data_IF_368491854707
#
_entry.id   IF_368491854707
#
_cell.length_a   1.000
_cell.length_b   1.000
_cell.length_c   1.000
_cell.angle_alpha   90.00
_cell.angle_beta   90.00
_cell.angle_gamma   90.00
#
_symmetry.space_group_name_H-M   'P 1'
#
loop_
_entity.id
_entity.type
_entity.pdbx_description
1 polymer ?
#
# COMPACT_ATOMS: atom_id res chain seq x y z
N UNK A 1 9.50 -20.24 27.05
CA UNK A 1 8.07 -20.13 26.18
C UNK A 1 8.34 -20.07 24.87
N UNK A 2 7.88 -21.11 23.66
CA UNK A 2 8.03 -21.12 22.22
C UNK A 2 6.98 -20.82 21.35
N UNK A 3 6.75 -19.61 20.66
CA UNK A 3 5.53 -19.60 20.00
C UNK A 3 6.10 -19.78 18.63
N UNK A 4 5.34 -20.71 17.54
CA UNK A 4 5.36 -20.99 16.42
C UNK A 4 4.05 -20.39 15.67
N UNK A 5 4.34 -19.21 15.02
CA UNK A 5 4.12 -18.67 13.94
C UNK A 5 3.66 -19.28 12.89
N UNK A 6 2.37 -19.88 12.76
CA UNK A 6 1.56 -20.53 11.68
C UNK A 6 1.01 -19.66 10.86
N UNK A 7 1.59 -19.90 9.17
CA UNK A 7 0.95 -18.91 7.87
C UNK A 7 -0.59 -19.71 8.11
N UNK A 8 -1.46 -19.62 8.58
CA UNK A 8 -2.46 -19.45 8.31
C UNK A 8 -3.30 -19.10 6.40
N UNK A 9 -3.06 -20.02 5.43
CA UNK A 9 -3.38 -19.18 4.08
C UNK A 9 -5.02 -19.76 3.63
N UNK A 10 -5.62 -20.15 4.43
CA UNK A 10 -7.17 -19.90 4.10
C UNK A 10 -7.95 -18.48 4.42
N UNK A 11 -6.94 -17.41 4.77
CA UNK A 11 -7.83 -15.94 4.71
C UNK A 11 -7.49 -15.89 2.88
N UNK A 12 -6.31 -16.27 2.11
CA UNK A 12 -6.07 -15.91 1.07
C UNK A 12 -7.28 -16.00 -0.07
N UNK A 13 -7.87 -17.23 -0.30
CA UNK A 13 -8.44 -17.93 -1.48
C UNK A 13 -9.46 -17.02 -2.01
N UNK A 14 -10.75 -17.03 -1.10
CA UNK A 14 -11.68 -15.43 -0.86
C UNK A 14 -11.08 -14.27 -1.29
N UNK A 15 -10.58 -13.76 -0.88
CA UNK A 15 -9.90 -12.27 -0.90
C UNK A 15 -9.03 -12.38 -2.42
N UNK A 16 -8.59 -13.47 -2.50
CA UNK A 16 -8.14 -13.37 -4.46
C UNK A 16 -8.73 -13.16 -5.55
N UNK A 17 -9.87 -13.57 -4.70
CA UNK A 17 -11.49 -13.40 -6.83
C UNK A 17 -11.39 -11.94 -6.46
N UNK A 18 -11.76 -10.78 -5.33
CA UNK A 18 -11.59 -9.60 -5.71
C UNK A 18 -10.42 -9.17 -6.51
N UNK A 19 -9.14 -9.56 -6.77
CA UNK A 19 -7.96 -9.07 -7.42
C UNK A 19 -8.26 -9.99 -9.03
N UNK A 20 -9.00 -10.83 -8.82
CA UNK A 20 -8.80 -11.78 -10.07
C UNK A 20 -10.95 -11.28 -10.77
N UNK A 21 -11.76 -10.42 -10.41
CA UNK A 21 -12.80 -10.06 -10.73
C UNK A 21 -13.24 -9.14 -11.50
N UNK A 22 -11.94 -7.82 -12.11
CA UNK A 22 -12.30 -7.21 -13.03
C UNK A 22 -12.06 -7.95 -14.16
N UNK A 23 -13.24 -7.58 -14.89
CA UNK A 23 -13.18 -8.44 -16.35
C UNK A 23 -12.63 -7.71 -17.48
N UNK A 24 -11.13 -8.27 -18.21
CA UNK A 24 -10.95 -8.34 -19.57
C UNK A 24 -10.49 -9.98 -19.96
N UNK A 25 -11.35 -10.22 -20.71
CA UNK A 25 -10.70 -11.34 -21.45
C UNK A 25 -9.22 -11.73 -22.33
N UNK A 26 -8.37 -11.13 -21.41
CA UNK A 26 -6.70 -10.81 -22.29
C UNK A 26 -6.25 -11.60 -20.69
N UNK A 27 -5.68 -13.43 -21.02
CA UNK A 27 -4.75 -14.06 -20.36
C UNK A 27 -3.47 -13.03 -19.50
N UNK A 28 -3.43 -13.02 -18.19
CA UNK A 28 -2.49 -11.63 -17.86
C UNK A 28 -1.03 -12.68 -18.19
N UNK A 29 -0.79 -12.06 -19.19
CA UNK A 29 0.89 -12.04 -19.42
C UNK A 29 1.95 -11.63 -18.12
N UNK A 30 2.05 -12.70 -17.47
CA UNK A 30 2.77 -12.58 -16.51
C UNK A 30 2.35 -12.67 -15.23
N UNK A 31 2.57 -13.81 -14.35
CA UNK A 31 2.05 -14.01 -12.80
C UNK A 31 2.61 -12.77 -12.23
N UNK A 32 2.15 -11.55 -11.52
CA UNK A 32 2.84 -10.47 -10.53
C UNK A 32 2.21 -11.45 -9.36
N UNK A 33 3.36 -11.30 -8.40
CA UNK A 33 3.78 -11.79 -7.25
C UNK A 33 2.86 -10.72 -6.91
N UNK A 34 1.50 -12.32 -5.78
CA UNK A 34 0.74 -11.37 -4.82
C UNK A 34 1.19 -11.22 -3.59
N UNK A 35 1.02 -10.02 -3.00
CA UNK A 35 1.77 -10.34 -1.67
C UNK A 35 0.12 -9.16 -0.58
N UNK A 36 0.40 -9.21 0.78
CA UNK A 36 -0.78 -8.67 1.42
C UNK A 36 0.11 -8.63 2.93
N UNK A 37 -0.82 -7.67 4.03
CA UNK A 37 -0.24 -7.56 5.05
C UNK A 37 -1.85 -7.71 5.96
N UNK A 38 -1.34 -7.10 7.50
CA UNK A 38 -2.64 -7.18 7.89
C UNK A 38 -2.61 -5.57 8.66
N UNK A 39 -3.99 -4.82 8.99
CA UNK A 39 -3.33 -3.55 9.63
C UNK A 39 -3.38 -3.95 11.21
N UNK A 40 -2.77 -3.04 11.49
CA UNK A 40 -2.19 -3.04 13.18
C UNK A 40 -3.87 -3.48 13.83
N UNK A 41 -4.68 -2.62 13.17
CA UNK A 41 -5.99 -2.97 14.52
C UNK A 41 -6.75 -4.71 14.39
N UNK A 42 -6.18 -5.41 13.32
CA UNK A 42 -6.67 -6.62 13.25
C UNK A 42 -8.04 -6.68 12.34
N UNK A 43 -8.32 -5.23 11.95
CA UNK A 43 -9.79 -5.72 11.45
C UNK A 43 -9.58 -5.48 10.04
N UNK A 44 -8.84 -5.41 8.94
CA UNK A 44 -8.39 -5.32 8.08
C UNK A 44 -7.25 -5.67 7.14
N UNK A 45 -7.51 -6.61 6.45
CA UNK A 45 -6.09 -7.29 5.57
C UNK A 45 -5.99 -6.51 4.10
N UNK A 46 -5.30 -6.27 3.68
CA UNK A 46 -4.41 -5.55 1.86
C UNK A 46 -4.40 -6.93 1.05
N UNK A 47 -4.33 -6.66 0.01
CA UNK A 47 -3.74 -7.74 -0.85
C UNK A 47 -3.33 -6.85 -2.09
N UNK A 48 -2.52 -6.85 -2.53
CA UNK A 48 -1.41 -6.33 -3.92
C UNK A 48 -1.45 -7.69 -5.11
N UNK A 49 -1.96 -7.32 -6.33
CA UNK A 49 -1.82 -7.83 -7.71
C UNK A 49 -1.06 -6.67 -8.49
N UNK A 50 -0.03 -6.40 -9.17
CA UNK A 50 0.55 -6.18 -9.85
C UNK A 50 -0.26 -4.41 -9.85
N UNK A 51 -1.09 -3.79 -10.15
CA UNK A 51 -1.76 -2.47 -10.26
C UNK A 51 -2.44 -2.47 -9.48
N UNK A 52 -3.23 -3.86 -9.26
CA UNK A 52 -4.38 -3.77 -8.38
C UNK A 52 -4.50 -3.94 -6.75
N UNK A 53 -5.09 -3.19 -6.13
CA UNK A 53 -5.04 -3.14 -4.62
C UNK A 53 -6.50 -3.83 -3.91
N UNK A 54 -6.59 -4.23 -2.99
CA UNK A 54 -7.71 -4.67 -2.61
C UNK A 54 -7.77 -4.34 -1.05
N UNK A 55 -8.17 -4.05 -0.40
CA UNK A 55 -9.02 -3.85 1.48
C UNK A 55 -10.33 -4.57 1.63
N UNK A 56 -9.93 -5.97 2.47
CA UNK A 56 -11.01 -6.67 2.92
C UNK A 56 -10.99 -6.49 4.53
N UNK A 57 -12.29 -7.09 5.15
CA UNK A 57 -12.54 -6.85 6.56
C UNK A 57 -12.16 -8.29 6.87
N UNK A 58 -11.52 -8.65 7.90
CA UNK A 58 -10.71 -9.45 8.60
C UNK A 58 -12.05 -10.22 9.39
N UNK A 59 -13.10 -9.46 9.72
CA UNK A 59 -14.42 -10.55 10.52
C UNK A 59 -15.12 -10.85 9.24
N UNK A 60 -15.14 -9.96 8.54
CA UNK A 60 -16.81 -10.36 7.53
C UNK A 60 -16.18 -11.10 6.11
N UNK A 61 -15.03 -11.24 5.64
CA UNK A 61 -14.06 -11.20 4.55
C UNK A 61 -14.96 -10.83 3.18
N UNK A 62 -15.32 -9.62 3.37
CA UNK A 62 -16.04 -8.85 1.89
C UNK A 62 -14.86 -7.76 2.00
N UNK A 63 -15.01 -6.98 0.82
CA UNK A 63 -14.20 -6.01 0.31
C UNK A 63 -14.62 -5.01 0.79
N UNK A 64 -13.61 -4.47 1.24
CA UNK A 64 -13.99 -2.84 2.09
C UNK A 64 -14.08 -1.69 1.56
N UNK A 65 -12.10 -2.01 0.47
CA UNK A 65 -11.61 -0.79 -0.54
C UNK A 65 -11.53 -1.39 -1.94
N UNK A 66 -11.04 -0.77 -3.22
CA UNK A 66 -10.14 -1.82 -4.26
C UNK A 66 -10.12 -0.40 -4.90
N UNK A 67 -8.55 -0.62 -5.69
CA UNK A 67 -8.04 0.33 -6.21
C UNK A 67 -7.48 -0.40 -7.57
N UNK A 68 -7.30 0.47 -8.30
CA UNK A 68 -7.03 -0.21 -9.98
C UNK A 68 -5.70 1.50 -10.35
N UNK A 69 -4.58 1.40 -10.14
CA UNK A 69 -3.86 2.20 -10.64
C UNK A 69 -3.38 2.38 -12.27
N UNK A 70 -3.57 1.24 -12.59
CA UNK A 70 -3.65 1.23 -14.19
C UNK A 70 -4.32 2.24 -14.78
N UNK A 71 -5.66 2.26 -14.72
CA UNK A 71 -7.02 3.43 -15.21
C UNK A 71 -6.70 4.72 -14.81
N UNK A 72 -5.91 4.88 -13.36
CA UNK A 72 -5.93 6.58 -12.83
C UNK A 72 -4.62 6.93 -13.76
N UNK A 73 -3.53 6.49 -13.83
CA UNK A 73 -2.39 6.72 -14.11
C UNK A 73 -2.12 6.80 -15.28
N UNK A 74 -3.18 5.56 -16.12
CA UNK A 74 -3.53 5.54 -17.78
C UNK A 74 -1.67 5.03 -18.32
N UNK A 75 -1.18 4.24 -17.44
CA UNK A 75 -0.07 3.43 -17.60
C UNK A 75 -0.33 2.13 -17.29
N UNK A 76 -0.20 1.20 -17.87
CA UNK A 76 0.02 -0.29 -18.08
C UNK A 76 1.30 -1.28 -17.71
N UNK A 77 1.69 -0.44 -17.65
CA UNK A 77 3.06 -0.96 -16.46
C UNK A 77 3.59 -0.78 -15.12
N UNK A 78 2.36 0.41 -14.58
CA UNK A 78 2.09 0.46 -13.34
C UNK A 78 1.97 -0.94 -12.36
N UNK A 79 3.08 -0.70 -11.35
CA UNK A 79 3.08 -1.89 -10.21
C UNK A 79 3.27 -1.42 -8.92
N UNK A 80 2.60 -1.80 -8.06
CA UNK A 80 2.86 -1.84 -6.31
C UNK A 80 3.68 -2.73 -5.88
N UNK A 81 4.69 -1.88 -5.51
CA UNK A 81 5.43 -2.62 -4.34
C UNK A 81 5.76 -2.59 -3.08
N UNK A 82 4.98 -1.38 -2.47
CA UNK A 82 4.89 -1.47 -1.00
C UNK A 82 3.85 -0.76 -0.44
N UNK A 83 3.51 -1.04 0.57
CA UNK A 83 2.06 -0.46 1.15
C UNK A 83 2.41 -0.13 3.07
N UNK A 84 2.65 0.84 3.66
CA UNK A 84 2.73 1.54 4.64
C UNK A 84 1.60 1.71 5.28
N UNK A 85 1.55 1.58 6.44
CA UNK A 85 0.03 1.53 7.52
C UNK A 85 0.19 3.30 7.97
N UNK A 86 -0.14 4.27 7.94
CA UNK A 86 -0.35 5.66 8.55
C UNK A 86 -1.40 6.08 9.39
N UNK A 87 -1.11 5.28 11.42
CA UNK A 87 -1.83 5.74 11.95
C UNK A 87 -2.81 6.90 12.22
N UNK A 88 -3.84 6.83 12.22
CA UNK A 88 -4.73 8.20 12.90
C UNK A 88 -5.18 8.05 14.02
N UNK A 89 -5.27 9.26 14.70
CA UNK A 89 -5.60 9.77 15.95
C UNK A 89 -6.83 9.67 15.95
N UNK A 90 -7.77 9.57 17.24
CA UNK A 90 -9.34 9.60 17.61
C UNK A 90 -9.62 8.15 17.03
N UNK A 91 -9.30 7.09 16.95
CA UNK A 91 -10.00 5.97 16.51
C UNK A 91 -10.34 6.04 15.63
N UNK A 92 -9.96 6.81 14.11
CA UNK A 92 -9.89 6.61 12.82
C UNK A 92 -9.36 5.51 12.43
N UNK A 93 -9.90 5.20 10.85
CA UNK A 93 -9.23 4.05 10.64
C UNK A 93 -7.97 4.71 9.76
N UNK A 94 -7.05 3.80 9.64
CA UNK A 94 -5.66 4.13 9.02
C UNK A 94 -5.55 4.62 7.30
N UNK A 95 -4.72 5.52 7.10
CA UNK A 95 -4.62 5.65 5.66
C UNK A 95 -3.10 4.60 5.11
N UNK A 96 -3.65 4.30 4.00
CA UNK A 96 -2.46 3.43 3.74
C UNK A 96 -1.63 4.69 2.84
N UNK A 97 0.18 4.29 2.88
CA UNK A 97 1.12 4.84 1.68
C UNK A 97 1.09 4.09 0.73
N UNK A 98 0.57 4.05 -0.47
CA UNK A 98 1.15 2.69 -1.05
C UNK A 98 2.45 3.59 -2.50
N UNK A 99 3.44 2.49 -2.64
CA UNK A 99 4.36 2.98 -3.49
C UNK A 99 4.05 2.34 -5.14
N UNK A 100 4.20 2.81 -5.79
CA UNK A 100 3.93 2.05 -7.64
C UNK A 100 4.74 2.35 -8.01
N UNK A 101 5.91 1.95 -9.02
CA UNK A 101 6.41 2.48 -10.33
C UNK A 101 5.79 2.30 -11.27
N UNK A 102 6.02 2.70 -12.31
CA UNK A 102 5.55 2.86 -13.81
C UNK A 102 6.94 2.95 -14.55
N UNK A 103 7.05 1.90 -15.50
CA UNK A 103 8.31 2.02 -16.55
C UNK A 103 8.73 3.14 -17.24
N UNK A 104 7.57 4.11 -17.52
CA UNK A 104 8.15 4.99 -18.41
C UNK A 104 7.80 6.73 -17.56
N UNK A 105 7.15 6.34 -16.30
CA UNK A 105 7.38 7.64 -15.56
C UNK A 105 7.77 7.89 -13.87
N UNK A 106 8.50 6.50 -13.80
CA UNK A 106 9.34 6.62 -12.43
C UNK A 106 8.40 5.75 -11.35
N UNK A 107 8.21 6.71 -10.60
CA UNK A 107 7.95 5.87 -9.53
C UNK A 107 6.48 7.50 -8.29
N UNK A 108 5.48 6.91 -8.26
CA UNK A 108 4.63 7.62 -7.75
C UNK A 108 4.02 6.75 -5.99
N UNK A 109 3.81 7.98 -5.18
CA UNK A 109 3.59 7.10 -3.78
C UNK A 109 2.26 8.14 -3.24
N UNK A 110 1.49 7.56 -3.12
CA UNK A 110 -0.07 7.48 -2.79
C UNK A 110 -0.43 7.54 -0.97
N UNK A 111 -0.76 8.17 -0.81
CA UNK A 111 -2.18 7.91 0.63
C UNK A 111 -3.19 7.92 -0.02
N UNK A 112 -3.35 6.89 0.45
CA UNK A 112 -4.73 6.45 -0.10
C UNK A 112 -5.84 6.04 1.34
N UNK A 113 -6.63 6.65 1.20
CA UNK A 113 -8.28 6.18 2.45
C UNK A 113 -8.75 5.11 1.77
N UNK A 114 -8.85 4.16 1.93
CA UNK A 114 -9.92 2.65 1.56
C UNK A 114 -10.88 2.36 2.19
N UNK A 115 -11.17 3.47 3.10
CA UNK A 115 -12.93 3.54 3.66
C UNK A 115 -13.35 4.48 2.35
N UNK A 116 -13.06 5.23 1.69
CA UNK A 116 -13.16 6.51 1.21
C UNK A 116 -13.11 5.75 -0.46
N UNK A 117 -12.16 5.41 -0.61
CA UNK A 117 -12.00 4.14 -1.59
C UNK A 117 -11.13 5.61 -2.57
N UNK A 118 -10.49 6.48 -2.26
CA UNK A 118 -9.83 7.70 -2.91
C UNK A 118 -8.08 8.06 -2.07
N UNK A 119 -7.59 8.82 -3.24
CA UNK A 119 -6.24 9.16 -3.22
C UNK A 119 -6.21 10.38 -2.30
N UNK A 120 -5.69 10.67 -1.41
CA UNK A 120 -5.84 11.83 -0.77
C UNK A 120 -4.38 12.66 -1.27
N UNK A 121 -3.51 12.40 -1.33
CA UNK A 121 -2.16 12.65 -1.52
C UNK A 121 -1.50 11.72 -2.71
N UNK A 122 -0.95 12.52 -3.53
CA UNK A 122 0.09 11.34 -4.83
C UNK A 122 1.63 12.54 -5.04
N UNK A 123 2.80 11.74 -4.42
CA UNK A 123 3.92 12.50 -4.99
C UNK A 123 4.59 11.37 -5.85
N UNK A 124 5.10 12.69 -6.86
CA UNK A 124 5.84 12.17 -7.84
C UNK A 124 7.19 11.81 -7.39
N UNK A 125 7.66 10.98 -8.12
CA UNK A 125 9.76 10.48 -7.66
C UNK A 125 9.90 10.34 -9.00
N UNK A 126 10.98 10.87 -9.22
CA UNK A 126 11.56 10.94 -10.82
C UNK A 126 12.18 9.46 -10.91
N UNK A 127 12.58 8.61 -10.06
CA UNK A 127 13.29 7.22 -10.53
C UNK A 127 12.37 6.09 -9.62
N UNK A 128 12.53 5.08 -9.59
CA UNK A 128 11.52 3.79 -10.01
C UNK A 128 12.30 3.49 -8.41
N UNK A 129 11.30 3.57 -7.63
CA UNK A 129 11.21 3.59 -6.30
C UNK A 129 11.45 1.47 -5.97
N UNK A 130 12.08 1.50 -4.59
CA UNK A 130 12.42 0.27 -4.49
C UNK A 130 11.59 -0.28 -2.59
N UNK A 131 11.66 0.94 -2.31
CA UNK A 131 11.57 0.49 -0.77
C UNK A 131 10.89 2.09 -0.03
N UNK A 132 9.82 1.79 0.61
CA UNK A 132 8.78 2.45 1.37
C UNK A 132 8.73 1.90 2.55
N UNK A 133 9.16 3.11 3.64
CA UNK A 133 8.88 2.46 5.07
C UNK A 133 7.95 4.03 5.75
N UNK A 134 7.20 4.20 6.30
CA UNK A 134 6.62 4.73 7.30
C UNK A 134 7.31 5.06 8.22
N UNK A 135 8.13 6.36 8.64
CA UNK A 135 8.68 6.68 9.70
C UNK A 135 8.09 7.24 10.79
N UNK A 136 7.39 8.25 10.66
CA UNK A 136 6.79 8.56 11.51
C UNK A 136 4.93 9.39 11.00
N UNK A 137 3.57 9.29 11.89
CA UNK A 137 2.44 9.65 11.85
C UNK A 137 2.00 10.41 11.61
N UNK A 138 2.89 11.63 12.63
CA UNK A 138 2.67 13.08 13.05
C UNK A 138 1.55 13.36 14.28
N UNK A 139 2.03 12.27 15.17
CA UNK A 139 1.37 11.83 16.47
C UNK A 139 2.28 12.61 17.47
N UNK A 140 3.48 13.19 16.85
CA UNK A 140 4.74 13.47 18.01
C UNK A 140 5.02 11.85 19.33
N UNK A 141 5.05 10.50 18.51
CA UNK A 141 5.31 9.64 18.74
C UNK A 141 6.77 9.49 19.14
N UNK A 142 7.60 9.67 18.07
CA UNK A 142 8.69 10.25 17.73
C UNK A 142 9.71 11.29 18.09
N UNK A 143 10.40 11.57 19.26
CA UNK A 143 10.95 12.66 19.18
C UNK A 143 12.15 13.05 18.65
N UNK A 144 12.14 13.01 17.63
CA UNK A 144 12.87 13.63 16.21
C UNK A 144 13.86 14.54 16.06
N UNK A 145 14.71 14.86 16.06
CA UNK A 145 16.02 15.62 16.13
C UNK A 145 15.84 16.37 14.60
N UNK A 146 16.03 17.74 15.07
CA UNK A 146 16.65 18.59 13.92
C UNK A 146 15.82 18.69 12.92
N UNK A 147 15.50 18.91 11.55
CA UNK A 147 14.89 19.55 10.81
C UNK A 147 13.41 19.06 10.48
N UNK A 148 13.45 17.28 10.96
CA UNK A 148 12.30 16.56 10.42
C UNK A 148 11.18 16.57 11.72
N UNK A 149 11.79 17.62 12.55
CA UNK A 149 10.77 17.78 13.65
C UNK A 149 9.53 18.73 13.65
N UNK A 150 9.78 19.30 12.45
CA UNK A 150 8.90 20.40 11.60
C UNK A 150 7.77 19.85 10.11
N UNK A 151 8.00 18.17 10.13
CA UNK A 151 6.93 17.41 9.23
C UNK A 151 5.80 16.85 10.18
N UNK A 152 5.13 16.82 9.46
CA UNK A 152 3.54 16.18 10.18
C UNK A 152 3.35 14.76 9.25
N UNK A 153 4.38 13.94 9.61
CA UNK A 153 4.41 12.46 9.42
C UNK A 153 5.29 12.64 8.32
N UNK A 154 6.43 11.66 8.31
CA UNK A 154 7.56 11.78 7.40
C UNK A 154 7.61 9.82 6.74
N UNK A 155 8.36 9.61 6.01
CA UNK A 155 8.11 8.37 4.71
C UNK A 155 9.74 8.01 4.31
N UNK A 156 10.62 7.23 4.82
CA UNK A 156 12.06 6.87 4.15
C UNK A 156 11.26 6.73 2.84
N UNK A 157 11.46 6.85 1.42
CA UNK A 157 11.50 6.35 -0.03
C UNK A 157 13.40 5.81 -0.26
N UNK A 158 13.45 4.41 -0.74
CA UNK A 158 14.71 4.14 -1.54
C UNK A 158 14.07 4.09 -2.88
N UNK A 159 15.27 4.65 -3.78
CA UNK A 159 14.70 4.54 -5.54
C UNK A 159 16.31 3.15 -5.48
N UNK A 160 16.02 2.94 -6.84
CA UNK A 160 17.11 2.21 -7.42
C UNK A 160 18.59 2.52 -7.03
N UNK A 161 18.92 4.47 -7.37
CA UNK A 161 19.71 5.30 -7.56
C UNK A 161 20.46 5.45 -5.88
N UNK A 162 19.13 6.29 -4.83
CA UNK A 162 19.67 6.53 -4.47
C UNK A 162 18.33 6.35 -2.79
N UNK A 163 18.60 6.81 -1.62
CA UNK A 163 17.13 6.62 -0.75
C UNK A 163 17.04 8.20 -0.29
N UNK A 164 16.03 9.06 -0.45
CA UNK A 164 15.77 10.02 0.70
C UNK A 164 14.13 9.85 1.34
N UNK A 165 14.63 10.84 2.15
CA UNK A 165 13.16 11.11 3.21
C UNK A 165 12.70 12.06 2.63
N UNK A 166 10.45 11.93 2.96
CA UNK A 166 10.16 12.66 2.56
C UNK A 166 9.07 13.29 3.54
#
# INVERSE_FOLDING_TARGET
MSFCVVKDSKFQQNALKFLLSTGSNEEPTGLFETFGGILSNLNYAWLVNGSKFVVVSCKRGNQVGSWDFVNTLHDNTSKILGVGEIHRSHGREPLLAISINCETNGGIICIFDFIGSKVIRAIHVVDQISYLHVIDVGQDLFNLSGPLQNFDGIFAVGTLEEMFIL
#
